data_IF_612460762385
#
_entry.id   IF_612460762385
#
_cell.length_a   1.000
_cell.length_b   1.000
_cell.length_c   1.000
_cell.angle_alpha   90.00
_cell.angle_beta   90.00
_cell.angle_gamma   90.00
#
_symmetry.space_group_name_H-M   'P 1'
#
loop_
_entity.id
_entity.type
_entity.pdbx_description
1 polymer ?
#
# COMPACT_ATOMS: atom_id res chain seq x y z
N UNK A 1 -42.78 -19.74 -68.34
CA UNK A 1 -40.79 -19.84 -68.81
C UNK A 1 -41.24 -18.64 -68.98
N UNK A 2 -40.17 -17.50 -68.12
CA UNK A 2 -38.81 -17.68 -67.16
C UNK A 2 -39.13 -17.07 -66.27
N UNK A 3 -39.31 -16.82 -64.62
CA UNK A 3 -38.00 -16.85 -63.76
C UNK A 3 -37.22 -15.20 -63.77
N UNK A 4 -36.64 -14.65 -63.11
CA UNK A 4 -37.57 -14.61 -61.21
C UNK A 4 -36.38 -13.49 -61.32
N UNK A 5 -37.03 -13.05 -60.01
CA UNK A 5 -36.61 -11.89 -58.83
C UNK A 5 -35.11 -11.02 -59.21
N UNK A 6 -35.84 -9.68 -58.69
CA UNK A 6 -35.94 -8.61 -57.45
C UNK A 6 -34.21 -8.73 -57.06
N UNK A 7 -33.85 -7.69 -56.73
CA UNK A 7 -33.37 -6.29 -55.63
C UNK A 7 -32.33 -7.13 -54.69
N UNK A 8 -30.84 -6.36 -55.36
CA UNK A 8 -30.33 -6.41 -54.22
C UNK A 8 -29.51 -5.04 -54.38
N UNK A 9 -29.74 -4.41 -53.26
CA UNK A 9 -29.37 -2.89 -53.13
C UNK A 9 -27.88 -2.77 -52.00
N UNK A 10 -26.99 -2.79 -52.52
CA UNK A 10 -25.70 -3.00 -51.80
C UNK A 10 -25.71 -1.96 -51.11
N UNK A 11 -26.01 -1.85 -49.69
CA UNK A 11 -26.02 -1.31 -48.19
C UNK A 11 -24.36 -1.63 -47.91
N UNK A 12 -23.76 -1.21 -47.56
CA UNK A 12 -22.08 -0.96 -47.21
C UNK A 12 -22.43 -0.89 -45.62
N UNK A 13 -22.95 -2.21 -44.88
CA UNK A 13 -22.39 -1.85 -43.54
C UNK A 13 -21.09 -1.69 -43.50
N UNK A 14 -20.40 -0.71 -42.84
CA UNK A 14 -19.66 -0.01 -42.35
C UNK A 14 -19.72 0.07 -40.93
N UNK A 15 -19.50 -1.20 -40.35
CA UNK A 15 -19.27 -1.26 -39.20
C UNK A 15 -17.85 -0.64 -38.79
N UNK A 16 -18.36 0.39 -38.01
CA UNK A 16 -17.80 1.23 -37.23
C UNK A 16 -17.64 0.65 -35.79
N UNK A 17 -16.74 -0.39 -35.76
CA UNK A 17 -15.85 -0.93 -34.80
C UNK A 17 -15.01 0.41 -33.55
N UNK A 18 -16.10 1.71 -33.81
CA UNK A 18 -15.70 2.19 -32.73
C UNK A 18 -15.32 1.77 -30.99
N UNK A 19 -13.82 1.53 -31.08
CA UNK A 19 -13.40 1.18 -29.81
C UNK A 19 -13.36 2.21 -28.98
N UNK A 20 -14.63 2.26 -28.41
CA UNK A 20 -14.86 3.22 -26.94
C UNK A 20 -14.13 2.92 -26.49
N UNK A 21 -12.69 4.25 -26.45
CA UNK A 21 -12.04 4.45 -25.42
C UNK A 21 -13.01 4.53 -24.09
N UNK A 22 -13.28 3.86 -23.06
CA UNK A 22 -13.49 3.58 -22.36
C UNK A 22 -12.95 5.21 -21.31
N UNK A 23 -13.87 6.06 -21.97
CA UNK A 23 -13.82 7.06 -21.04
C UNK A 23 -13.19 7.80 -19.66
N UNK A 24 -12.01 8.06 -19.04
CA UNK A 24 -11.87 7.98 -17.65
C UNK A 24 -12.84 8.72 -17.05
N UNK A 25 -13.78 8.91 -16.21
CA UNK A 25 -14.60 9.49 -15.54
C UNK A 25 -13.75 10.29 -15.03
N UNK A 26 -13.55 11.75 -15.18
CA UNK A 26 -12.71 12.78 -14.53
C UNK A 26 -13.06 13.40 -13.78
N UNK A 27 -12.56 13.00 -12.37
CA UNK A 27 -13.18 14.14 -11.38
C UNK A 27 -12.78 15.11 -10.93
N UNK A 28 -11.18 15.21 -11.32
CA UNK A 28 -10.62 16.49 -10.85
C UNK A 28 -9.71 16.88 -12.07
N UNK A 29 -9.05 17.83 -11.82
CA UNK A 29 -8.06 18.69 -12.97
C UNK A 29 -7.08 19.49 -11.90
N UNK A 30 -5.90 18.87 -12.11
CA UNK A 30 -4.41 20.29 -11.69
C UNK A 30 -3.51 20.39 -12.97
N UNK A 31 -3.60 21.66 -12.60
CA UNK A 31 -2.52 22.25 -14.67
C UNK A 31 -2.80 21.57 -15.30
N UNK A 32 -4.08 20.74 -15.68
CA UNK A 32 -4.73 20.28 -16.79
C UNK A 32 -4.41 19.33 -17.29
N UNK A 33 -4.30 18.34 -16.13
CA UNK A 33 -3.69 17.25 -16.03
C UNK A 33 -5.28 16.49 -15.00
N UNK A 34 -5.95 15.34 -15.85
CA UNK A 34 -6.73 15.04 -15.39
C UNK A 34 -6.87 13.65 -14.37
N UNK A 35 -7.29 13.68 -13.24
CA UNK A 35 -7.61 12.71 -12.10
C UNK A 35 -8.34 11.70 -12.39
N UNK A 36 -8.91 10.72 -12.28
CA UNK A 36 -10.35 10.15 -12.96
C UNK A 36 -10.41 9.38 -11.29
N UNK A 37 -11.93 9.26 -11.30
CA UNK A 37 -12.61 8.58 -10.03
C UNK A 37 -12.02 7.17 -9.50
N UNK A 38 -11.42 6.58 -10.48
CA UNK A 38 -10.63 5.49 -10.50
C UNK A 38 -9.06 5.63 -9.88
N UNK A 39 -8.34 6.60 -10.30
CA UNK A 39 -7.51 6.75 -9.45
C UNK A 39 -7.64 7.18 -8.16
N UNK A 40 -8.47 7.78 -7.93
CA UNK A 40 -9.08 8.06 -6.04
C UNK A 40 -9.29 7.03 -5.51
N UNK A 41 -10.18 6.30 -6.09
CA UNK A 41 -10.71 4.89 -5.42
C UNK A 41 -9.65 4.04 -5.17
N UNK A 42 -8.59 4.13 -6.35
CA UNK A 42 -7.18 2.99 -6.40
C UNK A 42 -6.22 3.27 -5.12
N UNK A 43 -6.09 4.90 -4.74
CA UNK A 43 -5.58 5.92 -4.18
C UNK A 43 -6.09 5.25 -2.72
N UNK A 44 -7.21 6.04 -2.50
CA UNK A 44 -8.12 5.33 -1.09
C UNK A 44 -8.07 3.82 -0.98
N UNK A 45 -7.86 3.07 -1.77
CA UNK A 45 -7.69 1.51 -1.03
C UNK A 45 -6.46 1.30 -0.78
N UNK A 46 -5.38 1.95 -1.33
CA UNK A 46 -4.33 1.74 -1.10
C UNK A 46 -3.80 2.31 0.49
N UNK A 47 -4.20 3.59 0.61
CA UNK A 47 -3.95 4.29 2.03
C UNK A 47 -4.99 3.35 3.25
N UNK A 48 -6.21 2.67 2.88
CA UNK A 48 -6.45 1.78 3.59
C UNK A 48 -5.66 0.36 3.77
N UNK A 49 -5.53 -0.19 3.04
CA UNK A 49 -4.42 -1.53 2.80
C UNK A 49 -3.26 -0.85 3.90
N UNK A 50 -2.59 0.32 3.42
CA UNK A 50 -1.18 0.79 4.44
C UNK A 50 -1.57 0.97 6.08
N UNK A 51 -2.94 1.64 6.14
CA UNK A 51 -3.11 1.75 7.19
C UNK A 51 -3.36 0.44 8.45
N UNK A 52 -4.32 -1.12 7.59
CA UNK A 52 -4.44 -1.80 8.05
C UNK A 52 -2.93 -2.92 7.79
N UNK A 53 -2.08 -2.78 7.65
CA UNK A 53 -0.66 -3.90 7.22
C UNK A 53 -0.36 -3.18 8.61
N UNK A 54 -0.45 -1.58 9.08
CA UNK A 54 0.51 -1.33 9.53
C UNK A 54 -0.28 -1.39 11.17
N UNK A 55 -1.68 -0.89 11.58
CA UNK A 55 -2.52 -1.06 12.41
C UNK A 55 -3.52 -2.33 12.45
N UNK A 56 -3.30 -3.64 13.07
CA UNK A 56 -4.36 -4.79 12.55
C UNK A 56 -5.41 -4.34 13.23
N UNK A 57 -5.44 -4.01 14.77
CA UNK A 57 -6.56 -3.43 15.08
C UNK A 57 -7.05 -2.58 14.81
N UNK A 58 -6.87 -1.45 13.79
CA UNK A 58 -7.95 -0.63 13.14
C UNK A 58 -8.79 -1.56 12.34
N UNK A 59 -9.23 -2.51 12.13
CA UNK A 59 -10.09 -3.39 11.64
C UNK A 59 -11.14 -3.24 12.43
N UNK A 60 -11.02 -3.67 13.69
CA UNK A 60 -12.34 -3.45 14.69
C UNK A 60 -13.04 -2.46 15.10
N UNK A 61 -12.11 -1.27 15.12
CA UNK A 61 -12.56 0.35 15.67
C UNK A 61 -13.36 1.06 14.63
N UNK A 62 -12.90 0.83 13.46
CA UNK A 62 -13.02 1.70 11.80
C UNK A 62 -12.03 2.25 11.29
N UNK A 63 -12.35 2.68 10.21
CA UNK A 63 -11.12 3.53 9.43
C UNK A 63 -11.74 4.61 9.71
N UNK A 64 -10.73 5.82 8.92
CA UNK A 64 -10.47 7.09 8.97
C UNK A 64 -12.21 7.10 7.97
N UNK A 65 -13.25 8.24 8.57
CA UNK A 65 -14.36 8.77 7.39
C UNK A 65 -13.95 9.47 6.16
N UNK A 66 -12.25 10.23 6.14
CA UNK A 66 -12.12 11.39 5.48
C UNK A 66 -10.64 10.35 4.02
N UNK A 67 -10.57 9.47 4.30
CA UNK A 67 -9.91 8.30 3.62
C UNK A 67 -9.35 9.14 1.70
N UNK A 68 -11.45 9.33 1.40
CA UNK A 68 -10.79 9.72 -0.03
C UNK A 68 -10.59 11.26 0.15
N UNK A 69 -10.58 12.01 0.84
CA UNK A 69 -10.18 13.37 0.93
C UNK A 69 -8.70 13.60 1.21
N UNK A 70 -8.03 12.35 1.91
CA UNK A 70 -6.59 12.41 1.64
C UNK A 70 -6.15 11.52 0.81
N UNK A 71 -6.69 10.33 -0.06
CA UNK A 71 -6.35 10.61 -1.47
C UNK A 71 -6.47 11.13 -2.31
N UNK A 72 -7.67 12.44 -2.37
CA UNK A 72 -7.08 13.06 -3.26
C UNK A 72 -5.71 14.32 -2.96
N UNK A 73 -6.12 14.40 -1.65
CA UNK A 73 -4.98 15.43 -1.50
C UNK A 73 -3.77 14.91 -1.62
N UNK A 74 -3.54 13.76 -2.01
CA UNK A 74 -1.71 12.80 -2.11
C UNK A 74 -1.73 12.65 -3.50
N UNK A 75 -3.30 12.67 -4.57
CA UNK A 75 -2.83 12.58 -5.53
C UNK A 75 -2.83 14.49 -6.20
N UNK A 76 -3.45 15.16 -6.00
CA UNK A 76 -3.13 16.77 -6.29
C UNK A 76 -1.48 17.11 -5.71
N UNK A 77 -0.97 16.82 -4.26
CA UNK A 77 0.02 16.76 -4.43
C UNK A 77 1.63 16.55 -5.02
N UNK A 78 1.04 14.89 -5.40
CA UNK A 78 1.83 14.07 -6.13
C UNK A 78 1.79 14.60 -7.34
N UNK A 79 0.89 15.28 -8.63
CA UNK A 79 1.21 15.93 -9.53
C UNK A 79 1.75 17.61 -9.28
N UNK A 80 1.51 18.11 -8.60
CA UNK A 80 2.40 19.48 -7.89
C UNK A 80 3.82 18.98 -7.82
N UNK A 81 4.04 17.98 -7.40
CA UNK A 81 5.26 17.80 -6.76
C UNK A 81 6.34 17.34 -8.19
N UNK A 82 5.41 16.45 -9.54
CA UNK A 82 5.97 15.56 -10.38
C UNK A 82 6.07 17.00 -11.53
N UNK A 83 5.13 18.13 -11.23
CA UNK A 83 5.45 19.12 -12.59
C UNK A 83 6.22 20.34 -12.17
N UNK A 84 7.10 20.15 -10.59
CA UNK A 84 7.46 20.63 -10.18
C UNK A 84 8.91 20.25 -10.25
N UNK A 85 9.22 18.92 -10.34
CA UNK A 85 10.42 18.31 -10.81
C UNK A 85 10.51 18.38 -12.52
N UNK A 86 9.95 18.67 -12.74
CA UNK A 86 9.86 18.88 -14.61
C UNK A 86 10.31 19.91 -14.65
N UNK A 87 9.95 21.01 -13.90
CA UNK A 87 10.21 22.31 -14.34
C UNK A 87 11.88 22.80 -13.74
N UNK A 88 11.91 22.21 -12.91
CA UNK A 88 13.75 21.77 -12.95
C UNK A 88 14.49 21.17 -13.25
N UNK A 89 13.76 20.55 -14.43
CA UNK A 89 14.63 19.49 -15.62
C UNK A 89 14.81 17.84 -14.67
N UNK A 90 14.26 17.87 -13.65
CA UNK A 90 14.51 16.32 -12.65
C UNK A 90 14.15 15.62 -13.92
N UNK A 91 15.44 14.60 -14.25
CA UNK A 91 15.24 13.43 -15.02
C UNK A 91 16.03 12.26 -14.68
N UNK A 92 15.39 11.11 -14.86
CA UNK A 92 15.81 9.59 -14.37
C UNK A 92 16.38 8.92 -15.36
N UNK A 93 17.15 8.75 -15.41
CA UNK A 93 18.57 7.70 -16.30
C UNK A 93 17.88 6.51 -16.17
N UNK A 94 17.29 5.85 -17.77
CA UNK A 94 16.31 4.52 -17.63
C UNK A 94 17.42 3.45 -16.83
N UNK A 95 18.72 3.25 -17.08
CA UNK A 95 19.73 2.78 -16.03
C UNK A 95 19.38 2.18 -14.42
N UNK A 96 18.88 3.79 -14.50
CA UNK A 96 18.70 3.57 -12.42
C UNK A 96 17.39 2.86 -12.45
N UNK A 97 16.22 3.41 -13.68
CA UNK A 97 15.09 2.80 -13.41
C UNK A 97 15.13 0.86 -13.44
N UNK A 98 15.85 1.06 -14.24
CA UNK A 98 16.46 -0.70 -14.25
C UNK A 98 16.76 -1.11 -13.04
N UNK A 99 17.61 -0.72 -12.76
CA UNK A 99 18.27 -0.97 -11.09
C UNK A 99 16.97 -1.50 -10.39
N UNK A 100 16.42 -0.10 -10.01
CA UNK A 100 14.88 -0.11 -8.98
C UNK A 100 14.24 -1.60 -9.71
N UNK A 101 13.56 -1.71 -11.08
CA UNK A 101 12.97 -2.32 -11.29
C UNK A 101 13.41 -3.96 -11.18
N UNK A 102 15.18 -4.27 -11.10
CA UNK A 102 15.65 -5.51 -11.13
C UNK A 102 15.89 -5.83 -9.43
N UNK A 103 16.17 -4.49 -8.43
CA UNK A 103 15.96 -5.25 -7.25
C UNK A 103 14.35 -5.42 -6.92
N UNK A 104 13.36 -5.00 -7.13
CA UNK A 104 12.26 -5.22 -6.80
C UNK A 104 11.60 -6.64 -7.48
N UNK A 105 11.97 -6.85 -8.52
CA UNK A 105 11.79 -8.34 -8.97
C UNK A 105 12.62 -9.32 -8.04
N UNK A 106 13.83 -8.86 -7.92
CA UNK A 106 14.82 -9.70 -6.96
C UNK A 106 13.88 -10.05 -5.30
N UNK A 107 12.87 -9.31 -5.20
CA UNK A 107 11.88 -10.04 -4.02
C UNK A 107 11.25 -11.10 -3.87
N UNK A 108 10.40 -11.01 -5.50
CA UNK A 108 9.93 -12.69 -5.21
C UNK A 108 10.47 -13.88 -5.61
N UNK A 109 10.43 -14.70 -5.42
CA UNK A 109 11.10 -15.99 -5.13
C UNK A 109 11.90 -16.43 -6.89
N UNK A 110 11.13 -16.55 -7.68
CA UNK A 110 11.22 -16.54 -9.52
C UNK A 110 10.34 -15.89 -10.19
N UNK A 111 10.91 -15.79 -11.55
CA UNK A 111 9.98 -14.79 -12.18
C UNK A 111 8.58 -15.64 -12.69
N UNK A 112 8.33 -16.50 -12.33
CA UNK A 112 6.68 -17.18 -12.66
C UNK A 112 5.90 -16.39 -11.48
N UNK A 113 6.59 -16.23 -10.66
CA UNK A 113 5.79 -15.94 -9.25
C UNK A 113 5.41 -14.53 -9.76
N UNK A 114 6.47 -13.63 -10.20
CA UNK A 114 6.30 -12.01 -10.57
C UNK A 114 5.70 -11.65 -11.64
N UNK A 115 5.59 -12.73 -12.35
CA UNK A 115 4.38 -12.92 -14.16
C UNK A 115 2.77 -13.22 -13.24
N UNK A 116 3.05 -13.96 -12.07
CA UNK A 116 1.55 -13.78 -11.95
C UNK A 116 1.23 -12.98 -10.98
N UNK A 117 1.80 -12.87 -10.12
CA UNK A 117 1.65 -11.29 -9.49
C UNK A 117 0.78 -10.26 -10.12
N UNK A 118 1.78 -10.10 -11.34
CA UNK A 118 1.54 -8.91 -12.81
C UNK A 118 -0.05 -8.99 -12.87
N UNK A 119 -0.04 -10.24 -13.67
CA UNK A 119 -1.60 -10.59 -13.75
C UNK A 119 -2.48 -10.50 -13.05
N UNK A 120 -2.53 -10.95 -11.89
CA UNK A 120 -3.67 -10.94 -10.62
C UNK A 120 -3.62 -9.59 -10.03
N UNK A 121 -2.71 -8.41 -10.02
CA UNK A 121 -2.56 -7.45 -9.81
C UNK A 121 -3.11 -6.06 -10.97
N UNK A 122 -3.26 -6.79 -12.42
CA UNK A 122 -3.90 -5.77 -13.64
C UNK A 122 -2.64 -5.01 -13.92
N UNK A 123 -1.34 -5.20 -13.99
CA UNK A 123 -0.18 -4.71 -13.52
C UNK A 123 1.03 -4.72 -15.20
N UNK A 124 1.27 -4.11 -15.37
CA UNK A 124 2.17 -4.39 -16.16
C UNK A 124 4.06 -3.90 -16.16
N UNK A 125 5.22 -4.63 -16.63
CA UNK A 125 6.39 -4.28 -16.54
C UNK A 125 6.63 -3.19 -16.66
N UNK A 126 5.91 -2.26 -17.69
CA UNK A 126 6.08 -1.12 -18.48
C UNK A 126 5.53 -0.02 -17.49
N UNK A 127 4.25 -0.09 -16.98
CA UNK A 127 2.99 0.53 -15.55
C UNK A 127 4.22 0.05 -14.53
N UNK A 128 4.25 -0.74 -14.14
CA UNK A 128 5.80 -0.50 -12.74
C UNK A 128 6.62 0.46 -12.89
N UNK A 129 7.20 0.13 -14.12
CA UNK A 129 8.64 1.10 -14.54
C UNK A 129 8.50 2.42 -14.36
N UNK A 130 7.29 2.85 -15.62
CA UNK A 130 6.62 4.60 -15.11
C UNK A 130 6.08 5.30 -13.77
N UNK A 131 5.98 3.76 -12.56
CA UNK A 131 5.85 4.64 -11.44
C UNK A 131 6.96 4.07 -10.64
N UNK A 132 8.31 3.62 -11.12
CA UNK A 132 9.33 3.70 -10.44
C UNK A 132 9.65 4.95 -10.70
N UNK A 133 10.00 5.27 -12.49
CA UNK A 133 10.57 6.43 -12.63
C UNK A 133 9.67 7.66 -12.16
N UNK A 134 8.32 7.69 -11.84
CA UNK A 134 8.34 9.25 -11.12
C UNK A 134 8.46 8.97 -9.87
N UNK A 135 8.52 7.82 -9.29
CA UNK A 135 9.11 7.86 -7.42
C UNK A 135 10.46 8.21 -7.66
N UNK A 136 10.99 7.98 -8.15
CA UNK A 136 12.89 8.11 -8.21
C UNK A 136 12.99 9.55 -8.86
N UNK A 137 11.87 10.26 -9.42
CA UNK A 137 12.36 11.68 -9.46
C UNK A 137 11.38 12.87 -8.52
N UNK A 138 10.68 12.28 -7.71
CA UNK A 138 10.32 13.01 -6.68
C UNK A 138 10.66 12.83 -5.61
N UNK A 139 11.58 11.51 -5.45
CA UNK A 139 12.67 11.34 -4.40
C UNK A 139 13.93 12.41 -4.46
N UNK A 140 14.10 12.55 -6.08
CA UNK A 140 15.53 13.31 -6.76
C UNK A 140 15.32 15.05 -6.09
N UNK A 141 13.71 15.33 -6.51
CA UNK A 141 13.19 16.84 -6.19
C UNK A 141 13.32 16.92 -4.59
N UNK A 142 13.00 16.18 -3.67
CA UNK A 142 13.13 16.05 -2.38
C UNK A 142 14.80 16.49 -1.62
N UNK A 143 14.88 15.48 -2.63
CA UNK A 143 16.99 15.23 -2.06
C UNK A 143 17.44 17.10 -2.66
N UNK A 144 16.79 17.80 -3.59
CA UNK A 144 17.50 19.09 -3.80
C UNK A 144 16.82 19.93 -3.33
N UNK A 145 15.04 19.90 -2.91
CA UNK A 145 14.90 21.19 -2.16
C UNK A 145 14.72 20.72 -0.66
N UNK A 146 15.55 19.92 -0.11
CA UNK A 146 15.52 19.84 1.27
C UNK A 146 16.92 20.07 1.51
N UNK A 147 17.76 19.76 0.63
CA UNK A 147 19.77 20.36 0.16
C UNK A 147 20.17 21.32 0.87
N UNK A 148 20.71 21.45 2.33
CA UNK A 148 21.07 22.61 3.21
C UNK A 148 19.83 23.30 4.21
N UNK A 149 18.84 22.39 4.47
CA UNK A 149 17.99 22.07 5.67
C UNK A 149 18.72 21.55 6.64
N UNK A 150 18.88 22.41 7.77
CA UNK A 150 19.70 22.13 9.14
C UNK A 150 19.11 20.96 9.34
N UNK A 151 19.56 19.90 9.88
CA UNK A 151 19.76 19.09 10.75
C UNK A 151 19.57 19.41 12.17
N UNK A 152 18.25 18.64 12.52
CA UNK A 152 18.02 18.60 13.93
C UNK A 152 19.42 18.17 14.44
N UNK A 153 19.74 19.32 15.84
CA UNK A 153 20.51 18.84 16.75
C UNK A 153 20.13 18.14 17.70
N UNK A 154 21.53 17.25 18.09
CA UNK A 154 20.98 16.64 19.82
C UNK A 154 20.70 16.96 20.91
N UNK A 155 20.39 18.60 21.07
CA UNK A 155 19.77 19.30 22.16
C UNK A 155 18.60 19.05 21.63
N UNK A 156 17.72 19.88 20.52
CA UNK A 156 16.97 19.66 20.57
C UNK A 156 16.21 18.34 20.52
N UNK A 157 16.47 17.18 19.54
CA UNK A 157 16.39 15.76 20.07
C UNK A 157 15.74 15.57 21.83
N UNK A 158 17.30 16.10 22.53
CA UNK A 158 16.83 15.79 23.89
C UNK A 158 15.82 16.34 24.49
N UNK A 159 15.44 18.05 24.17
CA UNK A 159 14.73 18.52 25.26
C UNK A 159 13.55 18.26 24.31
N UNK A 160 13.10 18.12 22.89
CA UNK A 160 12.13 17.41 22.50
C UNK A 160 11.22 15.74 23.59
N UNK A 161 12.47 14.75 23.50
CA UNK A 161 11.98 13.63 24.06
C UNK A 161 11.89 14.23 25.59
N UNK A 162 12.96 14.81 26.33
CA UNK A 162 12.33 15.51 27.91
C UNK A 162 11.00 15.59 28.02
N UNK A 163 10.78 16.74 27.07
CA UNK A 163 9.30 17.46 26.65
C UNK A 163 8.20 16.48 26.70
N UNK A 164 8.47 15.94 26.05
CA UNK A 164 7.73 14.32 25.74
C UNK A 164 7.73 12.78 25.78
N UNK A 165 8.68 13.06 27.20
CA UNK A 165 8.87 11.33 27.16
C UNK A 165 7.51 10.19 27.30
N UNK A 166 6.19 11.06 28.04
CA UNK A 166 5.07 10.25 27.83
C UNK A 166 5.16 9.35 26.71
N UNK A 167 5.35 10.21 25.39
CA UNK A 167 4.97 10.16 24.00
C UNK A 167 5.85 8.50 24.06
N UNK A 168 7.23 8.44 24.25
CA UNK A 168 8.17 7.29 23.70
C UNK A 168 8.04 6.47 25.13
N UNK A 169 6.98 6.70 26.55
CA UNK A 169 6.94 5.54 27.41
C UNK A 169 5.91 4.90 26.66
N UNK A 170 5.86 3.17 26.60
CA UNK A 170 4.48 2.65 26.09
C UNK A 170 3.65 2.30 27.05
N UNK A 171 2.63 1.66 27.17
CA UNK A 171 1.76 1.31 28.14
C UNK A 171 2.70 0.44 29.01
N UNK A 172 2.30 -0.02 30.46
CA UNK A 172 2.90 -0.98 31.13
C UNK A 172 3.28 -1.80 30.77
N UNK A 173 4.71 -2.36 30.10
CA UNK A 173 4.73 -3.97 30.02
C UNK A 173 5.24 -4.48 30.90
N UNK A 174 5.04 -5.80 31.20
CA UNK A 174 5.42 -6.52 31.96
C UNK A 174 6.01 -7.82 31.47
N UNK A 175 6.94 -8.20 32.09
CA UNK A 175 7.50 -9.23 31.57
C UNK A 175 6.46 -10.52 32.26
N UNK A 176 6.15 -11.54 31.56
CA UNK A 176 5.36 -12.49 32.16
C UNK A 176 6.26 -14.15 31.51
N UNK A 177 6.60 -14.68 32.75
CA UNK A 177 6.87 -16.55 32.53
C UNK A 177 5.49 -17.17 32.50
N UNK A 178 5.29 -17.94 31.75
CA UNK A 178 4.13 -18.57 31.79
C UNK A 178 4.08 -20.27 31.53
N UNK A 179 3.42 -20.83 32.63
CA UNK A 179 3.72 -22.48 32.30
C UNK A 179 2.68 -23.02 31.68
N UNK A 180 2.36 -23.49 30.84
CA UNK A 180 1.61 -24.07 30.44
C UNK A 180 1.12 -25.88 30.67
N UNK A 181 0.28 -25.73 31.32
CA UNK A 181 -0.28 -27.42 31.54
C UNK A 181 -1.76 -27.82 30.59
N UNK A 182 -0.61 -28.98 29.54
CA UNK A 182 -1.83 -28.83 28.80
C UNK A 182 -3.05 -30.26 29.35
N UNK A 183 -4.29 -30.28 29.07
CA UNK A 183 -5.57 -30.72 29.63
C UNK A 183 -6.79 -31.62 28.62
N UNK A 184 -7.04 -32.22 28.96
CA UNK A 184 -8.33 -33.02 28.57
C UNK A 184 -9.73 -32.52 29.15
N UNK A 185 -10.24 -31.40 28.53
CA UNK A 185 -11.73 -31.50 29.16
C UNK A 185 -12.62 -32.07 28.87
N UNK A 186 -12.59 -33.41 28.81
CA UNK A 186 -13.85 -34.39 28.30
C UNK A 186 -13.76 -35.10 29.51
N UNK A 187 -12.39 -35.55 30.16
CA UNK A 187 -12.17 -36.11 31.17
C UNK A 187 -12.21 -35.59 32.84
N UNK A 188 -13.20 -35.07 33.60
CA UNK A 188 -12.82 -34.47 34.68
C UNK A 188 -11.81 -34.99 35.63
N UNK A 189 -11.74 -36.58 36.06
CA UNK A 189 -10.38 -37.01 37.12
C UNK A 189 -8.90 -36.74 36.40
N UNK A 190 -8.69 -36.65 34.65
CA UNK A 190 -7.68 -36.31 34.14
C UNK A 190 -7.27 -34.65 34.28
N UNK A 191 -8.69 -33.97 34.02
CA UNK A 191 -8.18 -32.47 34.18
C UNK A 191 -8.30 -32.39 35.93
N UNK A 192 -8.54 -32.85 36.90
CA UNK A 192 -8.33 -32.48 38.07
C UNK A 192 -6.56 -32.79 38.71
N UNK A 193 -6.55 -33.86 37.85
CA UNK A 193 -4.69 -34.54 38.27
C UNK A 193 -4.15 -33.42 37.50
N UNK A 194 -4.52 -33.03 36.58
CA UNK A 194 -3.31 -31.94 36.04
C UNK A 194 -3.29 -30.69 36.57
N UNK A 195 -4.58 -30.64 36.97
CA UNK A 195 -5.09 -29.18 38.20
C UNK A 195 -4.18 -29.16 39.25
N UNK A 196 -4.04 -30.53 40.19
CA UNK A 196 -3.00 -30.74 41.35
C UNK A 196 -1.97 -30.55 40.83
N UNK A 197 -1.56 -30.84 39.80
CA UNK A 197 -0.20 -31.35 39.64
C UNK A 197 0.56 -29.02 39.62
N UNK A 198 -0.41 -28.59 38.67
CA UNK A 198 -0.28 -27.14 38.23
C UNK A 198 -0.27 -26.46 39.13
N UNK A 199 -1.31 -26.44 40.11
CA UNK A 199 -1.11 -25.99 42.24
C UNK A 199 0.23 -26.15 42.91
N UNK A 200 0.29 -27.74 42.93
CA UNK A 200 2.07 -28.21 43.29
C UNK A 200 3.01 -27.23 42.52
N UNK A 201 2.95 -27.15 41.18
CA UNK A 201 4.46 -26.14 40.67
C UNK A 201 3.64 -24.70 40.99
N UNK A 202 2.59 -23.81 41.17
CA UNK A 202 2.36 -22.85 41.74
C UNK A 202 2.84 -22.45 43.06
N UNK A 203 2.75 -23.61 43.79
CA UNK A 203 3.34 -23.74 45.40
C UNK A 203 4.73 -23.18 45.65
N UNK A 204 5.39 -23.99 44.86
CA UNK A 204 6.68 -24.37 44.60
C UNK A 204 7.00 -23.03 44.46
N UNK A 205 6.72 -22.54 43.35
CA UNK A 205 7.05 -20.85 42.70
C UNK A 205 7.04 -19.99 43.54
N UNK A 206 6.25 -20.36 44.36
CA UNK A 206 5.56 -19.12 45.20
C UNK A 206 6.66 -19.37 46.56
N UNK A 207 7.27 -20.22 47.15
CA UNK A 207 8.20 -20.81 47.85
C UNK A 207 9.40 -20.02 47.58
N UNK A 208 9.82 -20.08 46.50
CA UNK A 208 11.18 -19.68 45.81
C UNK A 208 11.72 -21.00 45.93
#
# INVERSE_FOLDING_TARGET
MIAKKILLVLWAAILFFGCAKKQADVAIKVNGKSISKADIANATEMIKQSILSTFPEKSLEGLPENLEKEAVQQLIANELMLEEAKNRNISIAPSTVDQIFNQFKSRFADTALFNRQLLESGQTESGIRAEMEKGAMLDSLLKEVLQGIDSTSEQECKDFYNENSSKFTGAPRIRVSQIFFKADTSDKQKMENVRKKATGVLSQIKSG
#
